data_IF_296701062164
#
_entry.id   IF_296701062164
#
_cell.length_a   1.000
_cell.length_b   1.000
_cell.length_c   1.000
_cell.angle_alpha   90.00
_cell.angle_beta   90.00
_cell.angle_gamma   90.00
#
_symmetry.space_group_name_H-M   'P 1'
#
loop_
_entity.id
_entity.type
_entity.pdbx_description
1 polymer ?
#
# COMPACT_ATOMS: atom_id res chain seq x y z
N UNK A 1 -13.57 -25.53 58.06
CA UNK A 1 -12.79 -26.23 57.04
C UNK A 1 -12.50 -25.24 55.60
N UNK A 2 -12.15 -24.65 55.35
CA UNK A 2 -12.08 -24.10 54.01
C UNK A 2 -11.25 -24.72 53.34
N UNK A 3 -11.36 -25.27 51.83
CA UNK A 3 -10.86 -25.91 51.01
C UNK A 3 -10.56 -24.69 49.96
N UNK A 4 -9.44 -24.05 49.95
CA UNK A 4 -8.93 -23.42 48.82
C UNK A 4 -9.07 -24.26 47.31
N UNK A 5 -9.54 -24.06 46.18
CA UNK A 5 -9.07 -24.60 45.02
C UNK A 5 -8.02 -23.10 44.50
N UNK A 6 -6.94 -23.80 44.00
CA UNK A 6 -6.17 -22.68 43.35
C UNK A 6 -5.79 -23.02 42.20
N UNK A 7 -6.26 -22.70 41.16
CA UNK A 7 -6.12 -23.07 39.97
C UNK A 7 -4.07 -22.94 39.35
N UNK A 8 -3.61 -23.67 38.58
CA UNK A 8 -2.21 -23.63 38.45
C UNK A 8 -1.83 -22.84 36.87
N UNK A 9 -0.90 -22.78 36.87
CA UNK A 9 -0.56 -21.92 35.82
C UNK A 9 -0.72 -22.74 34.50
N UNK A 10 -1.30 -21.62 33.50
CA UNK A 10 -1.97 -21.95 32.01
C UNK A 10 -0.20 -22.31 31.18
N UNK A 11 -0.02 -22.84 30.51
CA UNK A 11 0.95 -22.83 29.55
C UNK A 11 1.26 -21.58 28.68
N UNK A 12 2.11 -21.43 28.73
CA UNK A 12 3.45 -20.15 28.42
C UNK A 12 3.35 -20.66 26.81
N UNK A 13 2.56 -19.83 26.16
CA UNK A 13 1.98 -19.59 24.84
C UNK A 13 3.16 -18.69 24.33
N UNK A 14 4.59 -19.83 23.36
CA UNK A 14 5.66 -18.50 22.67
C UNK A 14 5.31 -18.26 21.92
N UNK A 15 6.06 -16.86 21.69
CA UNK A 15 6.12 -15.72 21.01
C UNK A 15 6.27 -16.62 19.43
N UNK A 16 4.28 -16.06 19.11
CA UNK A 16 4.03 -15.86 17.83
C UNK A 16 5.26 -15.12 17.01
N UNK A 17 5.56 -15.82 15.69
CA UNK A 17 6.96 -14.64 14.91
C UNK A 17 6.15 -13.75 14.51
N UNK A 18 6.70 -13.02 15.39
CA UNK A 18 6.64 -11.30 15.28
C UNK A 18 7.80 -11.53 13.77
N UNK A 19 7.40 -10.50 12.57
CA UNK A 19 8.72 -10.00 11.64
C UNK A 19 8.92 -8.96 12.16
N UNK A 20 10.26 -9.91 12.66
CA UNK A 20 11.69 -8.62 13.42
C UNK A 20 12.29 -8.40 12.50
N UNK A 21 12.37 -7.03 11.97
CA UNK A 21 13.50 -6.67 11.05
C UNK A 21 14.14 -6.30 11.47
N UNK A 22 15.63 -7.51 12.04
CA UNK A 22 16.98 -7.15 12.35
C UNK A 22 17.72 -6.82 11.90
N UNK A 23 18.41 -6.27 11.81
CA UNK A 23 19.92 -5.42 11.31
C UNK A 23 20.84 -6.58 10.97
N UNK A 24 20.02 -7.01 9.18
CA UNK A 24 20.43 -8.15 8.90
C UNK A 24 19.72 -8.85 7.57
N UNK A 25 19.00 -7.52 7.20
CA UNK A 25 18.37 -8.13 5.37
C UNK A 25 19.08 -7.67 4.65
N UNK A 26 19.79 -8.84 3.43
CA UNK A 26 20.60 -9.39 2.04
C UNK A 26 20.71 -7.61 1.62
N UNK A 27 21.78 -7.38 0.65
CA UNK A 27 22.00 -5.62 0.45
C UNK A 27 20.95 -5.26 -0.03
N UNK A 28 20.88 -3.98 1.06
CA UNK A 28 19.79 -2.98 0.43
C UNK A 28 18.36 -3.02 0.40
N UNK A 29 17.29 -3.22 1.87
CA UNK A 29 16.29 -3.51 1.60
C UNK A 29 15.38 -1.94 0.25
N UNK A 30 16.33 -0.97 0.84
CA UNK A 30 15.90 0.15 -0.42
C UNK A 30 15.78 0.46 -1.86
N UNK A 31 16.64 -1.05 -2.11
CA UNK A 31 16.56 -0.63 -3.53
C UNK A 31 15.30 -1.50 -4.16
N UNK A 32 14.87 -2.34 -3.74
CA UNK A 32 13.73 -3.15 -3.75
C UNK A 32 12.86 -2.13 -4.89
N UNK A 33 12.02 -1.34 -3.94
CA UNK A 33 10.78 -0.71 -4.58
C UNK A 33 10.91 0.37 -5.84
N UNK A 34 12.15 1.21 -6.12
CA UNK A 34 12.37 1.84 -7.21
C UNK A 34 12.76 0.67 -7.85
N UNK A 35 13.20 -0.16 -8.20
CA UNK A 35 13.39 -1.14 -8.74
C UNK A 35 12.53 -1.30 -9.57
N UNK A 36 11.42 -2.06 -8.74
CA UNK A 36 9.55 -2.29 -8.89
C UNK A 36 9.32 -1.71 -9.77
N UNK A 37 9.25 -0.08 -9.39
CA UNK A 37 8.48 1.15 -10.07
C UNK A 37 9.08 1.25 -11.42
N UNK A 38 10.74 1.55 -11.53
CA UNK A 38 11.20 1.43 -12.70
C UNK A 38 11.00 0.26 -13.75
N UNK A 39 11.11 -0.90 -13.34
CA UNK A 39 10.79 -2.33 -13.99
C UNK A 39 9.03 -1.90 -14.58
N UNK A 40 8.32 -1.63 -13.77
CA UNK A 40 7.11 -1.02 -14.43
C UNK A 40 6.45 -0.26 -15.58
N UNK A 41 7.48 0.32 -15.04
CA UNK A 41 7.49 1.97 -16.19
C UNK A 41 7.74 2.89 -15.74
N UNK A 42 7.73 3.60 -14.81
CA UNK A 42 7.53 4.36 -14.01
C UNK A 42 8.68 5.66 -14.24
N UNK A 43 8.51 6.51 -14.98
CA UNK A 43 9.64 7.22 -15.62
C UNK A 43 9.85 8.36 -14.78
N UNK A 44 11.38 8.11 -14.22
CA UNK A 44 11.75 8.72 -13.51
C UNK A 44 11.86 10.74 -13.81
N UNK A 45 11.85 11.09 -15.30
CA UNK A 45 12.21 12.29 -15.41
C UNK A 45 10.55 12.88 -15.42
N UNK A 46 9.59 11.97 -15.81
CA UNK A 46 8.14 12.72 -15.33
C UNK A 46 6.93 12.44 -14.33
N UNK A 47 8.10 11.74 -13.10
CA UNK A 47 7.18 11.26 -11.86
C UNK A 47 8.70 11.62 -10.76
N UNK A 48 8.49 12.03 -9.49
CA UNK A 48 9.65 11.94 -8.55
C UNK A 48 9.54 11.28 -7.57
N UNK A 49 10.40 10.02 -7.96
CA UNK A 49 10.39 9.01 -6.72
C UNK A 49 11.32 9.10 -6.18
N UNK A 50 11.17 9.04 -4.72
CA UNK A 50 12.18 9.91 -3.48
C UNK A 50 11.32 8.80 -2.44
N UNK A 51 12.52 8.88 -1.33
CA UNK A 51 12.21 8.07 -0.06
C UNK A 51 12.11 8.89 1.04
N UNK A 52 10.34 8.64 1.38
CA UNK A 52 9.80 9.69 2.94
C UNK A 52 10.42 10.59 3.94
N UNK A 53 12.00 9.28 4.60
CA UNK A 53 12.91 9.50 5.40
C UNK A 53 13.50 10.67 4.75
N UNK A 54 13.42 11.15 3.73
CA UNK A 54 14.71 12.07 3.35
C UNK A 54 13.51 13.40 3.31
N UNK A 55 12.91 13.33 3.01
CA UNK A 55 11.82 15.19 3.17
C UNK A 55 11.63 15.33 4.86
N UNK A 56 12.16 16.24 5.35
CA UNK A 56 12.72 16.55 6.75
C UNK A 56 11.40 17.43 6.80
N UNK A 57 10.85 18.26 5.99
CA UNK A 57 9.79 19.43 6.55
C UNK A 57 8.81 18.29 6.50
N UNK A 58 8.05 17.45 6.36
CA UNK A 58 7.37 16.31 6.77
C UNK A 58 6.91 16.72 8.05
N UNK A 59 8.37 16.09 8.89
CA UNK A 59 8.46 16.34 10.04
C UNK A 59 7.85 17.44 11.02
N UNK A 60 8.20 18.82 10.40
CA UNK A 60 7.46 19.90 10.41
C UNK A 60 6.05 20.54 10.76
N UNK A 61 5.79 19.57 9.19
CA UNK A 61 4.21 19.70 9.08
C UNK A 61 3.09 19.01 10.01
N UNK A 62 3.91 18.20 10.71
CA UNK A 62 3.19 17.41 11.12
C UNK A 62 2.51 18.01 12.68
N UNK A 63 3.16 18.77 13.21
CA UNK A 63 2.92 20.21 14.69
C UNK A 63 1.51 20.64 14.17
N UNK A 64 1.52 21.49 13.15
CA UNK A 64 0.56 22.35 13.00
C UNK A 64 -0.70 21.05 12.94
N UNK A 65 -0.62 20.57 11.81
CA UNK A 65 -1.74 19.78 11.08
C UNK A 65 -2.42 18.83 12.58
N UNK A 66 -1.57 18.20 13.27
CA UNK A 66 -2.31 17.40 14.58
C UNK A 66 -2.67 18.61 15.49
N UNK A 67 -2.18 19.78 15.35
CA UNK A 67 -3.20 20.92 16.28
C UNK A 67 -4.77 21.23 15.71
N UNK A 68 -4.81 20.64 14.55
CA UNK A 68 -6.10 20.82 13.51
C UNK A 68 -7.06 19.63 13.80
N UNK A 69 -6.96 18.48 14.50
CA UNK A 69 -7.76 17.09 15.12
C UNK A 69 -7.56 17.13 15.85
N UNK A 70 -8.77 16.51 16.70
CA UNK A 70 -9.43 16.07 18.18
C UNK A 70 -8.65 14.53 18.08
N UNK A 71 -8.52 14.36 19.41
CA UNK A 71 -8.34 12.96 19.73
C UNK A 71 -9.48 11.65 19.19
N UNK A 72 -11.00 12.64 19.55
CA UNK A 72 -12.19 11.64 19.63
C UNK A 72 -11.99 11.21 17.96
N UNK A 73 -11.66 12.51 16.88
CA UNK A 73 -11.42 12.41 15.14
C UNK A 73 -10.90 11.13 14.93
N UNK A 74 -9.92 11.16 15.48
CA UNK A 74 -8.46 9.99 15.17
C UNK A 74 -8.67 8.49 15.76
N UNK A 75 -9.27 8.51 16.92
CA UNK A 75 -9.65 7.09 17.37
C UNK A 75 -11.28 6.58 16.42
N UNK A 76 -12.12 7.69 15.88
CA UNK A 76 -13.21 7.17 15.00
C UNK A 76 -12.52 6.77 13.64
N UNK A 77 -11.31 6.95 13.02
CA UNK A 77 -10.20 6.31 11.79
C UNK A 77 -10.97 5.06 11.81
N UNK A 78 -11.20 4.46 10.27
CA UNK A 78 -11.25 2.99 10.53
C UNK A 78 -9.99 2.07 10.39
N UNK A 79 -8.75 2.92 9.95
CA UNK A 79 -7.35 1.78 10.03
C UNK A 79 -6.71 2.41 11.56
N UNK A 80 -7.79 3.29 12.63
CA UNK A 80 -7.16 3.05 13.73
C UNK A 80 -7.69 2.44 15.17
N UNK A 81 -9.30 2.37 14.20
CA UNK A 81 -10.21 1.69 14.93
C UNK A 81 -9.71 -0.26 14.81
N UNK A 82 -9.34 -0.08 13.37
CA UNK A 82 -9.26 -1.84 13.10
C UNK A 82 -7.75 -2.15 14.26
N UNK A 83 -6.75 -1.47 14.03
CA UNK A 83 -5.57 -1.49 15.08
C UNK A 83 -5.91 -2.02 16.33
N UNK A 84 -6.59 -1.36 17.06
CA UNK A 84 -7.37 -1.24 18.25
C UNK A 84 -7.83 -2.95 18.69
N UNK A 85 -9.01 -2.71 17.54
CA UNK A 85 -9.50 -4.37 17.67
C UNK A 85 -8.58 -5.34 17.67
N UNK A 86 -7.94 -5.31 16.33
CA UNK A 86 -6.75 -6.55 16.30
C UNK A 86 -5.65 -6.83 16.94
N UNK A 87 -5.57 -6.22 18.01
CA UNK A 87 -4.50 -6.08 19.05
C UNK A 87 -4.78 -5.78 20.44
N UNK A 88 -5.82 -6.11 21.17
CA UNK A 88 -6.72 -5.67 22.06
C UNK A 88 -5.62 -5.48 23.66
N UNK A 89 -4.48 -6.53 23.69
CA UNK A 89 -3.95 -6.71 24.69
C UNK A 89 -2.23 -5.55 24.45
N UNK A 90 -2.19 -4.98 23.16
CA UNK A 90 -1.33 -4.29 22.80
C UNK A 90 -1.27 -2.73 22.91
N UNK A 91 -1.05 -1.36 23.71
CA UNK A 91 -0.80 -0.20 23.63
C UNK A 91 -0.95 0.02 22.55
N UNK A 92 -1.79 0.74 22.10
CA UNK A 92 -1.18 1.61 20.81
C UNK A 92 -0.25 2.66 20.54
N UNK A 93 0.87 2.90 19.81
CA UNK A 93 1.41 3.73 20.02
C UNK A 93 0.71 5.41 19.43
N UNK A 94 1.67 6.33 19.98
CA UNK A 94 1.22 7.18 19.06
C UNK A 94 1.15 7.44 17.71
N UNK A 95 2.60 7.13 17.18
CA UNK A 95 2.46 7.29 15.93
C UNK A 95 1.01 6.64 14.93
N UNK A 96 0.95 5.56 15.66
CA UNK A 96 -0.04 4.60 14.80
C UNK A 96 -1.84 5.53 15.27
N UNK A 97 -2.18 6.31 16.43
CA UNK A 97 -3.14 6.79 16.42
C UNK A 97 -3.21 8.18 15.59
N UNK A 98 -1.92 8.78 15.53
CA UNK A 98 -2.02 10.05 14.26
C UNK A 98 -1.40 9.42 13.09
N UNK A 99 -1.39 8.35 12.76
CA UNK A 99 -0.77 7.64 10.97
C UNK A 99 -1.75 8.51 10.22
N UNK A 100 -3.43 8.69 10.12
CA UNK A 100 -3.96 9.22 9.66
C UNK A 100 -3.32 10.77 8.82
N UNK A 101 -2.95 12.07 10.06
CA UNK A 101 -2.00 12.57 10.03
C UNK A 101 -0.98 13.07 9.13
N UNK A 102 -0.30 11.80 9.68
CA UNK A 102 1.44 11.71 9.01
C UNK A 102 1.03 11.73 7.41
N UNK A 103 -0.04 10.57 6.88
CA UNK A 103 -0.30 11.07 5.23
C UNK A 103 -0.97 12.23 4.90
N UNK A 104 -1.96 12.82 5.80
CA UNK A 104 -2.36 13.90 5.44
C UNK A 104 -0.87 14.88 5.12
N UNK A 105 0.33 14.96 5.98
CA UNK A 105 1.33 15.49 5.51
C UNK A 105 1.97 15.26 4.20
N UNK A 106 1.88 13.86 4.11
CA UNK A 106 2.39 13.21 2.48
C UNK A 106 1.47 13.73 1.28
N UNK A 107 0.25 14.01 1.86
CA UNK A 107 -0.54 14.71 0.59
C UNK A 107 -0.36 15.91 0.26
N UNK A 108 -0.16 16.68 1.49
CA UNK A 108 -0.42 18.08 1.37
C UNK A 108 0.94 18.93 1.23
N UNK A 109 2.38 18.47 1.38
CA UNK A 109 3.38 18.96 1.49
C UNK A 109 4.00 19.29 -0.09
N UNK A 110 3.34 18.20 -0.90
CA UNK A 110 3.05 18.42 -2.24
C UNK A 110 2.34 18.95 -2.81
N UNK A 111 1.12 19.46 -2.47
CA UNK A 111 0.16 20.32 -2.70
C UNK A 111 -0.49 19.03 -3.49
N UNK A 112 -0.63 17.90 -3.97
CA UNK A 112 -1.42 16.77 -4.39
C UNK A 112 -3.11 17.38 -4.45
N UNK A 113 -3.37 17.53 -5.44
CA UNK A 113 -5.03 17.66 -6.25
C UNK A 113 -5.60 16.00 -6.47
N UNK A 114 -4.94 15.54 -6.50
CA UNK A 114 -5.62 13.91 -7.16
C UNK A 114 -4.62 12.43 -6.39
N UNK A 115 -5.06 11.72 -5.75
CA UNK A 115 -4.28 10.45 -4.56
C UNK A 115 -5.06 9.53 -5.44
N UNK A 116 -4.12 8.06 -5.60
CA UNK A 116 -4.97 7.05 -6.09
C UNK A 116 -4.46 6.25 -4.62
N UNK A 117 -6.16 6.29 -4.77
CA UNK A 117 -6.53 5.15 -3.33
C UNK A 117 -7.52 4.30 -3.47
N UNK A 118 -7.14 2.72 -2.48
CA UNK A 118 -8.15 1.96 -2.41
C UNK A 118 -9.50 2.15 -1.32
N UNK A 119 -11.04 1.70 -1.40
CA UNK A 119 -11.64 2.09 -0.68
C UNK A 119 -12.07 2.09 0.96
N UNK A 120 -10.56 1.57 1.48
CA UNK A 120 -10.43 1.41 2.76
C UNK A 120 -9.44 2.49 2.99
N UNK A 121 -9.21 3.29 2.28
CA UNK A 121 -8.43 4.40 2.32
C UNK A 121 -8.64 5.87 2.11
N UNK A 122 -10.29 6.19 1.81
CA UNK A 122 -11.12 7.04 1.42
C UNK A 122 -11.40 7.72 3.46
N UNK A 123 -10.99 7.34 4.45
CA UNK A 123 -11.06 7.71 5.71
C UNK A 123 -10.35 9.01 5.86
N UNK A 124 -8.97 8.48 5.13
CA UNK A 124 -7.46 9.30 5.33
C UNK A 124 -7.94 10.75 4.34
N UNK A 125 -8.22 10.31 3.09
CA UNK A 125 -8.51 11.34 2.09
C UNK A 125 -9.39 12.41 2.64
N UNK A 126 -10.54 12.06 3.04
CA UNK A 126 -11.27 12.83 4.27
C UNK A 126 -10.50 13.87 5.12
N UNK A 127 -9.53 13.08 5.93
CA UNK A 127 -9.12 13.83 7.21
C UNK A 127 -7.98 15.18 6.80
N UNK A 128 -7.70 14.08 5.51
CA UNK A 128 -6.42 15.31 4.43
C UNK A 128 -7.09 16.36 4.15
N UNK A 129 -8.52 16.68 3.84
CA UNK A 129 -9.34 17.90 3.28
C UNK A 129 -9.65 18.48 4.68
N UNK A 130 -10.15 17.93 5.71
CA UNK A 130 -10.59 18.35 6.88
C UNK A 130 -9.41 19.57 7.22
N UNK A 131 -7.66 18.53 7.23
CA UNK A 131 -6.84 19.86 7.90
C UNK A 131 -6.77 20.33 6.79
N UNK A 132 -6.94 20.55 5.77
CA UNK A 132 -5.81 21.57 4.91
C UNK A 132 -7.38 22.74 4.84
N UNK A 133 -8.65 22.37 4.97
CA UNK A 133 -9.64 23.60 4.85
C UNK A 133 -9.57 24.20 6.69
N UNK A 134 -9.20 23.28 7.92
CA UNK A 134 -8.87 23.82 8.81
C UNK A 134 -7.67 24.36 9.37
N UNK A 135 -6.95 24.52 8.42
CA UNK A 135 -5.38 25.12 8.43
C UNK A 135 -5.50 26.61 8.21
N UNK A 136 -6.18 26.85 6.79
CA UNK A 136 -6.88 28.19 6.59
C UNK A 136 -7.72 28.73 7.51
N UNK A 137 -9.14 28.22 8.21
CA UNK A 137 -9.71 28.79 9.00
C UNK A 137 -8.82 29.19 10.16
N UNK A 138 -7.96 28.45 10.56
CA UNK A 138 -7.42 28.49 12.38
C UNK A 138 -6.31 29.99 12.02
N UNK A 139 -4.97 29.36 10.35
CA UNK A 139 -3.92 30.40 10.38
C UNK A 139 -4.23 31.56 9.33
N UNK A 140 -5.18 31.58 8.85
CA UNK A 140 -5.45 32.12 7.55
C UNK A 140 -4.57 31.67 6.46
N UNK A 141 -4.53 32.70 5.34
CA UNK A 141 -3.67 32.37 3.93
C UNK A 141 -2.34 33.52 3.54
N UNK A 142 -1.62 32.75 3.14
CA UNK A 142 -0.81 33.60 2.62
C UNK A 142 -1.30 34.30 1.28
N UNK A 143 -2.18 34.27 0.66
CA UNK A 143 -2.81 34.76 -0.54
C UNK A 143 -4.14 34.55 0.01
N UNK A 144 -5.28 35.96 0.43
CA UNK A 144 -6.87 35.71 -0.01
C UNK A 144 -7.28 34.97 -0.78
N UNK A 145 -7.01 35.02 -1.85
CA UNK A 145 -7.34 33.98 -3.38
C UNK A 145 -6.96 32.37 -3.33
N UNK A 146 -6.37 32.43 -2.69
CA UNK A 146 -5.76 30.79 -2.95
C UNK A 146 -5.35 30.11 -1.00
N UNK A 147 -6.00 28.56 -1.43
CA UNK A 147 -5.81 28.74 0.13
C UNK A 147 -4.39 27.87 -0.03
N UNK A 148 -3.98 27.83 1.64
CA UNK A 148 -2.91 26.97 1.49
C UNK A 148 -2.05 25.57 1.34
N UNK A 149 -3.21 25.30 1.17
CA UNK A 149 -3.75 23.14 0.76
C UNK A 149 -4.98 23.41 0.01
N UNK A 150 -4.47 23.06 -1.35
CA UNK A 150 -5.63 22.54 -2.01
C UNK A 150 -6.45 20.86 -1.82
N UNK A 151 -7.49 21.40 -1.98
CA UNK A 151 -8.18 19.87 -1.64
C UNK A 151 -7.74 18.66 -2.57
N UNK A 152 -7.16 17.66 -1.82
CA UNK A 152 -6.80 16.60 -2.88
C UNK A 152 -8.05 15.60 -2.58
N UNK A 153 -8.13 15.09 -3.48
CA UNK A 153 -9.27 14.16 -4.67
C UNK A 153 -9.33 12.56 -4.57
N UNK A 154 -9.85 12.15 -4.22
CA UNK A 154 -9.04 10.10 -4.26
C UNK A 154 -9.54 9.85 -6.00
N UNK A 155 -8.71 9.44 -6.53
CA UNK A 155 -8.78 8.45 -7.72
C UNK A 155 -8.61 7.19 -7.52
N UNK A 156 -9.99 6.77 -7.49
CA UNK A 156 -10.37 5.24 -7.11
C UNK A 156 -10.26 4.78 -8.31
N UNK A 157 -9.77 3.31 -8.50
CA UNK A 157 -9.36 2.27 -9.90
C UNK A 157 -10.76 1.98 -9.81
N UNK A 158 -11.27 1.47 -11.46
CA UNK A 158 -12.33 0.47 -11.62
C UNK A 158 -12.33 -0.90 -11.40
N UNK A 159 -10.11 -0.89 -11.32
CA UNK A 159 -10.57 -2.36 -11.57
C UNK A 159 -11.00 -3.22 -10.30
N UNK A 160 -11.65 -4.56 -10.72
CA UNK A 160 -12.02 -5.65 -9.61
C UNK A 160 -10.81 -5.55 -8.75
N UNK A 161 -11.74 -6.04 -7.37
CA UNK A 161 -10.35 -6.52 -6.07
C UNK A 161 -10.01 -7.42 -6.26
N UNK A 162 -8.93 -7.66 -6.50
CA UNK A 162 -7.99 -9.14 -6.50
C UNK A 162 -7.91 -9.92 -5.57
N UNK A 163 -8.22 -10.98 -5.25
CA UNK A 163 -8.06 -11.94 -3.94
C UNK A 163 -6.45 -12.39 -3.84
N UNK A 164 -6.10 -13.06 -2.62
CA UNK A 164 -5.02 -13.55 -2.68
C UNK A 164 -5.07 -15.61 -3.12
N UNK A 165 -3.98 -15.98 -3.56
CA UNK A 165 -4.39 -17.24 -3.65
C UNK A 165 -4.92 -18.69 -2.76
N UNK A 166 -5.57 -17.94 -1.99
CA UNK A 166 -6.47 -18.71 -0.93
C UNK A 166 -7.92 -17.79 -1.30
N UNK A 167 -8.32 -17.36 -1.95
CA UNK A 167 -9.35 -16.65 -1.66
C UNK A 167 -9.56 -15.49 -0.60
N UNK A 168 -8.76 -15.41 -0.21
CA UNK A 168 -8.85 -13.69 1.04
C UNK A 168 -8.60 -12.40 0.53
N UNK A 169 -8.72 -11.16 1.37
CA UNK A 169 -7.58 -9.92 0.98
C UNK A 169 -6.40 -10.35 0.49
N UNK A 170 -5.96 -10.01 -0.75
CA UNK A 170 -4.27 -10.03 -0.38
C UNK A 170 -3.62 -9.23 0.26
N UNK A 171 -2.27 -10.18 0.47
CA UNK A 171 -0.97 -9.45 1.20
C UNK A 171 0.04 -10.02 1.77
N UNK A 172 0.85 -9.20 1.20
CA UNK A 172 2.26 -10.18 1.71
C UNK A 172 2.36 -10.93 3.12
N UNK A 173 1.48 -10.08 4.20
CA UNK A 173 1.88 -10.62 5.80
C UNK A 173 1.10 -12.43 5.62
N UNK A 174 0.35 -12.52 4.63
CA UNK A 174 -0.41 -14.22 4.67
C UNK A 174 0.58 -14.75 3.90
N UNK A 175 1.65 -14.39 3.01
CA UNK A 175 2.10 -15.34 1.86
C UNK A 175 0.89 -15.45 0.62
N UNK A 176 0.36 -14.52 0.92
CA UNK A 176 -1.24 -15.57 -0.32
C UNK A 176 -0.67 -14.56 -1.86
N UNK A 177 0.46 -14.19 -2.05
CA UNK A 177 0.58 -13.43 -2.79
C UNK A 177 1.68 -13.27 -3.95
N UNK A 178 1.33 -13.22 -4.96
CA UNK A 178 2.37 -13.01 -6.08
C UNK A 178 3.01 -11.73 -6.42
N UNK A 179 4.43 -11.60 -5.77
CA UNK A 179 5.18 -9.93 -6.36
C UNK A 179 6.20 -10.12 -7.68
N UNK A 180 6.02 -8.90 -7.75
CA UNK A 180 6.75 -8.62 -9.36
C UNK A 180 7.60 -9.01 -9.37
N UNK A 181 8.99 -9.19 -8.23
CA UNK A 181 9.97 -9.50 -8.28
C UNK A 181 10.29 -11.19 -8.39
N UNK A 182 9.02 -12.26 -8.27
CA UNK A 182 9.11 -13.39 -8.14
C UNK A 182 9.64 -13.63 -9.75
N UNK A 183 10.75 -15.00 -9.39
CA UNK A 183 10.81 -15.41 -10.77
C UNK A 183 9.79 -16.37 -11.09
N UNK A 184 9.89 -17.00 -12.33
CA UNK A 184 8.71 -17.62 -13.31
C UNK A 184 8.85 -19.14 -12.69
N UNK A 185 9.60 -19.66 -11.52
CA UNK A 185 9.15 -21.00 -10.65
C UNK A 185 8.48 -20.31 -9.83
N UNK A 186 8.96 -19.54 -9.03
CA UNK A 186 8.27 -19.50 -7.43
C UNK A 186 6.90 -18.56 -7.88
N UNK A 187 6.87 -17.90 -8.78
CA UNK A 187 5.19 -17.83 -9.57
C UNK A 187 4.54 -18.97 -9.74
N UNK A 188 4.75 -19.54 -10.46
CA UNK A 188 4.29 -20.84 -11.02
C UNK A 188 3.63 -22.11 -9.62
N UNK A 189 5.27 -22.19 -8.85
CA UNK A 189 4.79 -22.85 -7.46
C UNK A 189 3.58 -22.61 -6.59
N UNK A 190 3.58 -21.00 -6.67
CA UNK A 190 2.53 -20.69 -5.88
C UNK A 190 1.12 -20.89 -6.47
N UNK A 191 0.97 -20.69 -7.73
CA UNK A 191 -0.24 -21.04 -8.33
C UNK A 191 -0.61 -22.63 -8.58
N UNK A 192 0.09 -23.49 -8.60
CA UNK A 192 0.19 -24.87 -8.76
C UNK A 192 -1.08 -25.28 -7.32
N UNK A 193 -0.76 -24.41 -5.67
CA UNK A 193 -1.01 -24.38 -4.76
C UNK A 193 -2.11 -23.55 -4.22
N UNK A 194 -2.37 -22.70 -5.39
CA UNK A 194 -3.95 -21.72 -5.30
C UNK A 194 -4.96 -22.47 -4.82
N UNK A 195 -6.02 -22.18 -4.00
CA UNK A 195 -6.89 -22.88 -4.04
C UNK A 195 -8.15 -22.95 -4.94
N UNK A 196 -8.86 -23.96 -5.16
CA UNK A 196 -9.99 -24.29 -6.26
C UNK A 196 -11.05 -25.26 -5.54
N UNK A 197 -11.59 -25.05 -6.39
CA UNK A 197 -12.91 -26.21 -6.04
C UNK A 197 -12.72 -27.57 -6.34
N UNK A 198 -13.36 -28.35 -6.41
CA UNK A 198 -13.23 -29.84 -6.56
C UNK A 198 -14.31 -30.27 -8.33
N UNK A 199 -14.93 -28.68 -9.23
CA UNK A 199 -15.46 -28.64 -10.31
C UNK A 199 -14.56 -28.47 -11.52
N UNK A 200 -15.01 -29.66 -12.38
CA UNK A 200 -14.21 -29.87 -13.44
C UNK A 200 -14.37 -28.75 -14.29
N UNK A 201 -15.54 -28.27 -14.34
CA UNK A 201 -16.23 -27.34 -15.36
C UNK A 201 -15.69 -25.76 -14.83
N UNK A 202 -15.02 -25.53 -15.55
CA UNK A 202 -14.64 -23.38 -15.12
C UNK A 202 -15.53 -22.36 -15.66
N UNK A 203 -16.10 -21.71 -14.43
CA UNK A 203 -17.02 -20.70 -15.25
C UNK A 203 -16.84 -19.47 -14.18
N UNK A 204 -16.94 -18.10 -14.52
CA UNK A 204 -16.74 -16.87 -13.85
C UNK A 204 -17.43 -16.61 -12.89
N UNK A 205 -18.00 -16.95 -11.73
CA UNK A 205 -18.53 -16.66 -10.87
C UNK A 205 -18.04 -16.15 -9.52
N UNK A 206 -17.43 -14.77 -9.19
CA UNK A 206 -16.81 -14.64 -8.37
C UNK A 206 -17.80 -14.01 -7.25
N UNK A 207 -19.21 -14.86 -6.90
CA UNK A 207 -20.43 -14.77 -5.80
C UNK A 207 -19.77 -16.30 -4.75
N UNK A 208 -20.02 -17.15 -6.12
CA UNK A 208 -20.35 -18.86 -5.46
C UNK A 208 -18.59 -19.03 -5.71
N UNK A 209 -18.43 -19.15 -6.27
CA UNK A 209 -16.51 -20.05 -6.98
C UNK A 209 -15.76 -18.42 -6.98
N UNK A 210 -15.54 -17.49 -5.72
CA UNK A 210 -14.48 -16.88 -5.57
C UNK A 210 -12.97 -17.22 -6.23
N UNK A 211 -12.51 -18.33 -5.83
CA UNK A 211 -10.78 -18.59 -5.64
C UNK A 211 -10.59 -18.93 -7.10
N UNK A 212 -11.53 -19.39 -8.04
CA UNK A 212 -11.44 -20.09 -8.89
C UNK A 212 -11.59 -19.03 -10.15
N UNK A 213 -12.72 -18.10 -9.64
CA UNK A 213 -12.89 -16.78 -10.53
C UNK A 213 -11.94 -15.89 -10.24
N UNK A 214 -11.35 -15.59 -8.98
CA UNK A 214 -10.19 -14.76 -8.86
C UNK A 214 -9.07 -15.41 -9.94
N UNK A 215 -8.52 -16.37 -10.06
CA UNK A 215 -7.57 -17.24 -11.03
C UNK A 215 -7.97 -17.36 -12.37
N UNK A 216 -9.07 -16.76 -12.71
CA UNK A 216 -9.67 -16.48 -14.34
C UNK A 216 -9.29 -14.93 -14.24
N UNK A 217 -9.32 -14.21 -13.42
CA UNK A 217 -9.27 -12.50 -13.55
C UNK A 217 -8.09 -12.49 -14.14
N UNK A 218 -7.28 -12.84 -13.07
CA UNK A 218 -6.12 -13.08 -13.28
C UNK A 218 -5.19 -13.33 -14.53
N UNK A 219 -5.70 -14.71 -15.16
CA UNK A 219 -5.45 -14.55 -16.59
C UNK A 219 -6.49 -13.74 -17.91
N UNK A 220 -7.27 -13.11 -17.10
CA UNK A 220 -7.92 -12.30 -18.10
C UNK A 220 -6.61 -10.69 -17.58
N UNK A 221 -6.77 -10.27 -16.89
CA UNK A 221 -6.06 -9.15 -16.82
C UNK A 221 -4.47 -9.35 -17.19
N UNK A 222 -3.39 -10.27 -16.94
CA UNK A 222 -2.61 -10.79 -17.17
C UNK A 222 -2.60 -10.73 -19.42
N UNK A 223 -4.21 -10.68 -19.72
CA UNK A 223 -3.88 -11.16 -21.49
C UNK A 223 -4.46 -10.34 -22.24
N UNK A 224 -5.35 -9.58 -21.16
CA UNK A 224 -6.31 -8.43 -21.95
C UNK A 224 -7.43 -9.08 -22.16
N UNK A 225 -7.85 -10.44 -21.95
CA UNK A 225 -9.10 -10.97 -22.52
C UNK A 225 -10.50 -11.02 -21.61
N UNK A 226 -10.98 -11.46 -21.57
CA UNK A 226 -12.63 -11.37 -20.66
C UNK A 226 -13.08 -12.31 -20.40
N UNK A 227 -13.24 -12.50 -18.64
CA UNK A 227 -12.71 -13.36 -17.62
C UNK A 227 -13.90 -14.41 -17.99
N UNK A 228 -15.15 -14.19 -18.62
CA UNK A 228 -16.22 -15.16 -18.91
C UNK A 228 -15.69 -15.90 -20.08
N UNK A 229 -15.20 -15.31 -21.08
CA UNK A 229 -14.56 -15.92 -22.18
C UNK A 229 -13.74 -16.90 -21.98
N UNK A 230 -12.31 -16.55 -21.45
CA UNK A 230 -11.51 -17.50 -20.70
C UNK A 230 -12.17 -18.47 -20.47
N UNK A 231 -12.72 -18.63 -19.29
CA UNK A 231 -13.70 -19.66 -18.19
C UNK A 231 -14.29 -20.73 -19.38
N UNK A 232 -14.82 -20.04 -20.66
CA UNK A 232 -15.80 -20.95 -21.22
C UNK A 232 -14.84 -21.50 -22.41
N UNK A 233 -13.68 -21.10 -22.57
CA UNK A 233 -12.57 -21.70 -23.37
C UNK A 233 -12.16 -23.02 -22.56
N UNK A 234 -12.19 -22.57 -21.55
CA UNK A 234 -11.25 -23.54 -20.57
C UNK A 234 -12.04 -25.08 -20.21
N UNK A 235 -13.16 -25.02 -20.24
CA UNK A 235 -14.24 -25.69 -20.33
C UNK A 235 -14.38 -26.58 -18.91
N UNK A 236 -14.21 -27.95 -19.50
CA UNK A 236 -13.86 -28.81 -18.25
C UNK A 236 -12.42 -29.72 -18.12
N UNK A 237 -11.53 -28.23 -18.68
CA UNK A 237 -9.73 -28.48 -18.17
C UNK A 237 -9.73 -29.20 -16.51
N UNK A 238 -10.83 -28.53 -15.95
CA UNK A 238 -10.33 -28.30 -14.33
C UNK A 238 -9.51 -27.37 -13.37
N UNK A 239 -9.21 -27.64 -12.48
CA UNK A 239 -8.48 -26.29 -11.44
C UNK A 239 -6.92 -26.68 -12.25
N UNK A 240 -6.07 -27.97 -12.62
CA UNK A 240 -4.94 -28.06 -12.77
C UNK A 240 -4.81 -27.30 -14.30
N UNK A 241 -5.97 -27.40 -15.16
CA UNK A 241 -5.73 -26.43 -16.15
C UNK A 241 -5.61 -25.07 -16.25
N UNK A 242 -7.30 -24.52 -15.60
CA UNK A 242 -6.86 -23.51 -15.17
C UNK A 242 -5.49 -23.05 -14.74
N UNK A 243 -4.77 -23.10 -13.64
CA UNK A 243 -3.12 -23.43 -12.75
C UNK A 243 -2.36 -23.27 -13.59
N UNK A 244 -2.66 -23.66 -14.96
CA UNK A 244 -1.60 -24.01 -15.82
C UNK A 244 -1.70 -22.62 -16.89
N UNK A 245 -2.72 -22.40 -17.42
CA UNK A 245 -3.31 -21.32 -18.44
C UNK A 245 -2.94 -20.15 -17.22
N UNK A 246 -3.14 -19.63 -16.54
CA UNK A 246 -2.87 -18.80 -15.46
C UNK A 246 -0.96 -18.49 -15.07
N UNK A 247 -0.23 -19.58 -15.03
CA UNK A 247 0.56 -19.54 -14.94
C UNK A 247 1.70 -19.29 -15.99
N UNK A 248 1.01 -19.62 -17.24
CA UNK A 248 1.29 -19.17 -18.63
C UNK A 248 1.04 -17.39 -18.56
N UNK A 249 0.14 -17.23 -18.53
CA UNK A 249 -0.42 -16.33 -18.46
C UNK A 249 0.58 -14.47 -17.88
N UNK A 250 0.45 -15.35 -16.35
CA UNK A 250 1.31 -14.13 -15.35
C UNK A 250 2.74 -14.23 -15.86
N UNK A 251 2.94 -15.51 -15.77
CA UNK A 251 4.92 -15.36 -16.25
C UNK A 251 5.24 -14.66 -17.94
N UNK A 252 4.48 -15.02 -18.94
CA UNK A 252 4.86 -13.93 -19.91
C UNK A 252 4.34 -12.45 -19.73
N UNK A 253 3.10 -12.21 -19.04
CA UNK A 253 3.08 -10.62 -18.84
C UNK A 253 4.22 -10.22 -18.24
N UNK A 254 4.98 -11.04 -16.87
CA UNK A 254 5.79 -10.71 -16.00
C UNK A 254 7.34 -10.49 -17.34
N UNK A 255 7.22 -11.32 -17.76
CA UNK A 255 8.98 -11.85 -18.63
C UNK A 255 9.58 -9.97 -18.70
N UNK A 256 8.72 -9.28 -19.81
CA UNK A 256 9.26 -8.31 -19.77
C UNK A 256 9.79 -7.03 -18.66
N UNK A 257 8.98 -7.19 -17.58
CA UNK A 257 9.37 -6.39 -16.09
C UNK A 257 10.42 -7.48 -15.25
N UNK A 258 10.46 -8.33 -15.31
CA UNK A 258 11.91 -9.49 -14.65
C UNK A 258 12.97 -9.11 -15.44
N UNK A 259 12.47 -8.74 -16.92
CA UNK A 259 14.18 -8.71 -17.36
C UNK A 259 14.69 -7.01 -17.16
N UNK A 260 13.44 -6.37 -17.03
CA UNK A 260 14.30 -4.75 -16.68
C UNK A 260 14.67 -4.60 -15.46
N UNK A 261 13.86 -5.77 -15.10
CA UNK A 261 14.56 -5.05 -13.46
C UNK A 261 15.73 -6.21 -12.94
N UNK A 262 15.83 -7.27 -13.80
CA UNK A 262 17.42 -7.78 -14.00
C UNK A 262 18.63 -6.54 -14.28
N UNK A 263 18.23 -6.03 -15.75
CA UNK A 263 19.10 -4.87 -15.48
C UNK A 263 19.43 -3.43 -14.67
N UNK A 264 18.36 -3.55 -14.24
CA UNK A 264 18.33 -2.36 -13.13
C UNK A 264 19.12 -2.89 -11.78
N UNK A 265 18.84 -3.63 -11.68
CA UNK A 265 19.03 -4.78 -10.49
C UNK A 265 20.78 -4.90 -10.38
N UNK A 266 21.06 -4.87 -11.37
CA UNK A 266 22.47 -4.66 -11.90
C UNK A 266 23.44 -3.33 -11.72
N UNK A 267 22.58 -2.37 -11.82
CA UNK A 267 22.93 -1.07 -11.58
C UNK A 267 22.54 0.02 -10.40
N UNK A 268 23.01 -0.55 -9.33
CA UNK A 268 22.58 0.22 -8.06
C UNK A 268 22.84 1.77 -7.92
N UNK A 269 23.61 2.01 -8.84
CA UNK A 269 24.11 3.41 -8.91
C UNK A 269 23.11 4.65 -9.79
N UNK A 270 22.69 4.24 -11.11
CA UNK A 270 21.35 4.46 -11.94
C UNK A 270 20.53 5.06 -10.46
N UNK A 271 20.02 3.78 -9.77
CA UNK A 271 18.93 3.62 -8.38
C UNK A 271 19.07 4.64 -7.72
N UNK A 272 20.52 5.08 -7.21
CA UNK A 272 21.03 6.19 -6.38
C UNK A 272 20.60 7.22 -6.95
N UNK A 273 21.41 7.86 -7.99
CA UNK A 273 20.79 8.49 -8.93
C UNK A 273 19.42 9.19 -8.92
N UNK A 274 18.79 8.31 -9.08
CA UNK A 274 16.66 8.84 -9.48
C UNK A 274 16.90 9.03 -8.22
N UNK A 275 16.96 8.02 -6.79
CA UNK A 275 16.57 8.65 -5.70
C UNK A 275 16.78 9.88 -5.26
N UNK A 276 18.18 10.69 -5.14
CA UNK A 276 18.56 11.47 -5.10
C UNK A 276 18.15 12.90 -5.97
N UNK A 277 18.19 12.84 -7.38
CA UNK A 277 17.18 13.69 -8.02
C UNK A 277 16.09 13.69 -7.33
N UNK A 278 15.45 12.76 -7.05
CA UNK A 278 13.90 12.81 -6.74
C UNK A 278 13.75 13.54 -5.44
N UNK A 279 14.51 12.95 -4.02
CA UNK A 279 14.88 13.52 -3.32
C UNK A 279 14.89 14.84 -3.06
N UNK A 280 15.98 15.69 -3.70
CA UNK A 280 15.68 17.27 -4.20
C UNK A 280 14.91 17.68 -4.91
N UNK A 281 14.15 17.14 -5.66
CA UNK A 281 12.88 17.43 -6.19
C UNK A 281 12.17 17.72 -5.37
N UNK A 282 11.89 16.61 -4.48
CA UNK A 282 10.57 16.04 -3.59
C UNK A 282 11.16 17.56 -2.40
N UNK A 283 12.12 17.50 -1.43
CA UNK A 283 12.70 18.46 -0.67
C UNK A 283 12.43 20.12 -1.16
N UNK A 284 13.09 20.18 -2.42
CA UNK A 284 11.97 21.92 -2.81
C UNK A 284 10.90 22.02 -2.84
N UNK A 285 10.43 21.27 -3.24
CA UNK A 285 8.42 21.72 -2.57
C UNK A 285 8.23 21.26 -1.87
N UNK A 286 8.82 20.50 -0.64
CA UNK A 286 8.48 20.17 0.68
C UNK A 286 9.21 21.79 1.10
N UNK A 287 9.69 22.32 0.87
CA UNK A 287 10.76 23.55 2.08
C UNK A 287 9.68 24.49 1.53
N UNK A 288 9.35 24.59 -0.09
CA UNK A 288 8.79 25.81 -0.08
C UNK A 288 6.98 25.99 0.33
N UNK A 289 6.72 24.75 0.54
CA UNK A 289 5.10 24.63 1.20
C UNK A 289 5.60 24.40 3.04
N UNK A 290 6.29 24.09 3.47
CA UNK A 290 6.35 24.44 4.78
C UNK A 290 6.70 26.13 5.06
N UNK A 291 7.71 27.15 4.18
CA UNK A 291 7.83 28.56 4.40
C UNK A 291 6.36 29.40 3.80
N UNK A 292 5.21 28.25 3.49
CA UNK A 292 4.07 28.92 2.68
C UNK A 292 2.99 28.82 4.51
N UNK A 293 3.42 27.51 4.92
CA UNK A 293 2.78 27.55 6.26
C UNK A 293 3.32 28.30 7.35
N UNK A 294 4.59 28.66 7.73
CA UNK A 294 5.58 29.14 8.30
C UNK A 294 4.92 30.81 7.96
N UNK A 295 4.47 31.31 6.72
CA UNK A 295 4.19 32.45 6.76
C UNK A 295 3.01 32.69 7.03
N UNK A 296 1.88 31.47 6.94
CA UNK A 296 0.64 31.91 7.26
C UNK A 296 0.45 31.70 8.52
N UNK A 297 1.17 31.25 9.80
CA UNK A 297 1.68 31.10 10.79
C UNK A 297 2.04 32.08 11.97
N UNK A 298 2.70 33.38 11.01
CA UNK A 298 3.89 34.66 11.56
C UNK A 298 4.64 33.85 11.85
N UNK A 299 5.66 32.77 12.24
CA UNK A 299 6.65 32.18 12.31
C UNK A 299 7.66 32.65 11.64
N UNK A 300 7.76 33.97 10.84
CA UNK A 300 9.15 34.40 10.39
C UNK A 300 9.88 35.03 11.32
N UNK A 301 11.03 34.93 11.64
CA UNK A 301 11.68 35.71 12.57
C UNK A 301 12.64 36.53 12.02
#
# INVERSE_FOLDING_TARGET
MSRSCVPGPAPSAGPSPQSTRGPGSSPSSWIRRPTDYLACGIDPERSTIFTHSSVTALNQLLLPFLSLVTVPELHRNPTVKDEMANNPNRPMSGLMLTFPVHQAADILFCKANLVPVGKDQLPHIEITRVIARRFDERYGRVDAKTPVFPQADALMSPAPAILGLDGTKMSKSKGNTIEIGMTADETAKLIKRAKTDSERHISYDPVNRPEVSNLVLLAALATGGDPVQIADELGDSGGGGLKKLVTEAINEHFASIRARRAELAANPDHLREVLRAGNDKANAIAEQTLDEVRSAMEMKY
#
